data_IF_760040893039
#
_entry.id   IF_760040893039
#
_cell.length_a   1.000
_cell.length_b   1.000
_cell.length_c   1.000
_cell.angle_alpha   90.00
_cell.angle_beta   90.00
_cell.angle_gamma   90.00
#
_symmetry.space_group_name_H-M   'P 1'
#
loop_
_entity.id
_entity.type
_entity.pdbx_description
1 polymer ?
#
# COMPACT_ATOMS: atom_id res chain seq x y z
N UNK A 1 19.75 -11.12 1.57
CA UNK A 1 18.37 -11.44 0.62
C UNK A 1 17.75 -10.04 -0.17
N UNK A 2 17.15 -10.59 -1.02
CA UNK A 2 16.67 -9.65 -1.98
C UNK A 2 15.86 -9.00 -1.10
N UNK A 3 15.17 -7.81 -1.03
CA UNK A 3 14.14 -7.19 -0.57
C UNK A 3 13.10 -7.52 -1.33
N UNK A 4 12.34 -8.13 -0.92
CA UNK A 4 10.81 -8.47 -1.44
C UNK A 4 9.95 -7.48 -1.58
N UNK A 5 9.44 -6.46 -2.36
CA UNK A 5 8.57 -5.43 -2.86
C UNK A 5 7.27 -6.24 -2.47
N UNK A 6 6.58 -4.98 -2.14
CA UNK A 6 4.96 -5.75 -1.87
C UNK A 6 4.62 -5.63 -3.35
N UNK A 7 3.45 -6.56 -3.49
CA UNK A 7 2.99 -6.27 -4.23
C UNK A 7 1.42 -5.75 -4.49
N UNK A 8 1.44 -4.24 -5.39
CA UNK A 8 0.54 -3.52 -5.02
C UNK A 8 -1.06 -3.61 -5.37
N UNK A 9 -0.98 -4.45 -6.51
CA UNK A 9 -2.40 -5.39 -7.14
C UNK A 9 -2.64 -6.33 -6.13
N UNK A 10 -2.00 -7.29 -5.49
CA UNK A 10 -2.32 -8.30 -4.15
C UNK A 10 -3.31 -7.33 -3.20
N UNK A 11 -1.91 -6.18 -2.71
CA UNK A 11 -2.60 -5.24 -1.41
C UNK A 11 -4.02 -5.06 -1.48
N UNK A 12 -4.31 -4.15 -3.05
CA UNK A 12 -5.39 -3.65 -3.04
C UNK A 12 -6.94 -4.77 -3.01
N UNK A 13 -6.48 -6.00 -3.62
CA UNK A 13 -7.86 -6.71 -4.02
C UNK A 13 -8.22 -6.66 -1.93
N UNK A 14 -6.72 -7.62 -1.33
CA UNK A 14 -7.00 -7.94 -0.23
C UNK A 14 -7.52 -6.85 0.60
N UNK A 15 -7.65 -5.61 0.55
CA UNK A 15 -7.84 -4.48 1.64
C UNK A 15 -8.71 -3.73 1.05
N UNK A 16 -8.93 -2.87 -0.23
CA UNK A 16 -9.42 -2.09 -0.63
C UNK A 16 -10.60 -3.16 -1.47
N UNK A 17 -10.92 -3.74 -2.90
CA UNK A 17 -12.10 -4.29 -3.15
C UNK A 17 -11.59 -4.77 -4.65
N UNK A 18 -12.43 -5.45 -5.24
CA UNK A 18 -12.15 -5.55 -6.68
C UNK A 18 -11.30 -5.39 -7.35
N UNK A 19 -9.88 -5.83 -7.86
CA UNK A 19 -9.39 -4.90 -9.00
C UNK A 19 -10.15 -5.01 -10.13
N UNK A 20 -11.03 -4.11 -10.60
CA UNK A 20 -11.35 -3.57 -12.18
C UNK A 20 -10.35 -3.25 -12.99
N UNK A 21 -10.54 -3.80 -14.26
CA UNK A 21 -9.33 -2.85 -15.41
C UNK A 21 -9.06 -1.17 -15.09
N UNK A 22 -10.14 -0.49 -14.83
CA UNK A 22 -9.51 1.29 -14.56
C UNK A 22 -8.77 1.09 -13.13
N UNK A 23 -8.90 0.10 -12.24
CA UNK A 23 -8.26 0.30 -11.09
C UNK A 23 -7.03 0.05 -11.43
N UNK A 24 -6.61 -1.53 -12.30
CA UNK A 24 -5.42 -2.08 -12.79
C UNK A 24 -4.60 -1.07 -13.30
N UNK A 25 -5.45 -0.35 -14.47
CA UNK A 25 -4.16 0.58 -15.10
C UNK A 25 -4.05 1.81 -14.18
N UNK A 26 -5.05 2.47 -13.14
CA UNK A 26 -4.43 3.65 -11.91
C UNK A 26 -3.52 3.01 -10.99
N UNK A 27 -3.55 1.94 -11.05
CA UNK A 27 -2.61 1.34 -9.93
C UNK A 27 -1.39 1.07 -11.18
N UNK A 28 -0.86 0.56 -12.19
CA UNK A 28 0.28 0.77 -12.66
C UNK A 28 0.72 2.27 -12.93
N UNK A 29 -0.01 3.03 -13.39
CA UNK A 29 0.16 4.34 -13.21
C UNK A 29 0.93 4.92 -11.94
N UNK A 30 0.49 4.80 -10.70
CA UNK A 30 0.85 5.14 -9.81
C UNK A 30 2.64 4.71 -9.74
N UNK A 31 2.53 3.05 -10.21
CA UNK A 31 3.97 2.16 -10.15
C UNK A 31 4.62 3.68 -10.74
N UNK A 32 4.20 3.47 -11.98
CA UNK A 32 4.90 4.67 -12.65
C UNK A 32 5.76 5.66 -12.10
N UNK A 33 5.19 6.43 -11.19
CA UNK A 33 4.98 7.90 -10.27
C UNK A 33 5.37 7.77 -9.08
N UNK A 34 5.34 6.64 -8.02
CA UNK A 34 5.67 6.40 -6.96
C UNK A 34 6.63 5.46 -6.45
N UNK A 35 7.15 5.06 -5.71
CA UNK A 35 7.78 3.94 -5.15
C UNK A 35 6.73 2.95 -4.19
N UNK A 36 6.73 1.65 -4.87
CA UNK A 36 5.88 0.63 -4.14
C UNK A 36 5.82 0.12 -3.08
N UNK A 37 6.41 0.86 -1.86
CA UNK A 37 6.74 1.40 -0.69
C UNK A 37 5.46 2.68 -0.14
N UNK A 38 5.41 3.32 -1.13
CA UNK A 38 4.70 5.05 -0.76
C UNK A 38 3.14 4.18 -1.40
N UNK A 39 3.16 3.16 -2.01
CA UNK A 39 1.71 2.72 -2.99
C UNK A 39 1.75 1.68 -1.06
N UNK A 40 2.09 0.88 -1.25
CA UNK A 40 1.42 0.11 0.01
C UNK A 40 1.50 0.68 1.47
N UNK A 41 2.16 1.61 1.89
CA UNK A 41 1.96 2.83 2.90
C UNK A 41 0.59 3.42 2.95
N UNK A 42 0.28 3.90 1.66
CA UNK A 42 -1.19 4.67 1.36
C UNK A 42 -2.20 3.68 1.57
N UNK A 43 -2.06 2.76 1.09
CA UNK A 43 -3.02 1.71 1.26
C UNK A 43 -3.64 1.18 2.51
N UNK A 44 -2.63 1.21 3.27
CA UNK A 44 -2.15 0.94 4.71
C UNK A 44 -3.30 2.12 5.25
N UNK A 45 -2.95 2.63 5.24
CA UNK A 45 -3.42 4.42 5.80
C UNK A 45 -4.88 4.58 5.28
N UNK A 46 -5.39 4.03 3.97
CA UNK A 46 -6.66 4.20 3.59
C UNK A 46 -7.64 3.13 4.15
N UNK A 47 -6.62 1.73 4.45
CA UNK A 47 -8.00 1.04 5.74
C UNK A 47 -7.87 1.44 6.96
N UNK A 48 -7.11 2.00 8.00
CA UNK A 48 -6.60 2.59 9.16
C UNK A 48 -7.79 3.43 9.11
N UNK A 49 -7.48 4.56 8.20
CA UNK A 49 -8.86 5.30 8.42
C UNK A 49 -10.13 4.74 8.05
N UNK A 50 -10.80 3.38 7.31
CA UNK A 50 -11.76 2.93 6.93
C UNK A 50 -12.53 3.79 5.74
N UNK A 51 -11.03 4.08 5.07
CA UNK A 51 -11.52 5.34 3.60
C UNK A 51 -11.07 4.16 2.43
N UNK A 52 -11.82 2.88 2.03
CA UNK A 52 -10.86 1.58 1.56
C UNK A 52 -11.49 2.09 0.15
N UNK A 53 -10.69 2.84 -0.42
CA UNK A 53 -11.15 3.29 -2.38
C UNK A 53 -9.61 4.25 -2.42
N UNK A 54 -9.45 3.81 -3.79
CA UNK A 54 -8.27 4.36 -4.57
C UNK A 54 -8.29 5.73 -4.58
N UNK A 55 -9.03 6.23 -4.96
CA UNK A 55 -8.93 8.42 -4.49
C UNK A 55 -8.50 8.74 -3.50
N UNK A 56 -8.43 7.54 -2.39
CA UNK A 56 -8.19 8.22 -1.13
C UNK A 56 -6.39 8.16 -1.24
N UNK A 57 -6.30 7.14 -1.28
CA UNK A 57 -4.97 6.24 -1.21
C UNK A 57 -4.39 7.60 -2.54
N UNK A 58 -4.96 7.69 -3.51
CA UNK A 58 -4.04 8.62 -4.56
C UNK A 58 -4.07 9.76 -3.96
N UNK A 59 -4.87 10.34 -2.76
CA UNK A 59 -4.93 11.69 -2.63
C UNK A 59 -3.40 11.70 -1.39
N UNK A 60 -3.26 10.38 -0.89
CA UNK A 60 -2.03 10.57 0.09
C UNK A 60 -0.51 10.37 -0.98
N UNK A 61 -0.92 10.14 -1.53
CA UNK A 61 0.31 9.93 -2.70
C UNK A 61 0.93 11.37 -3.06
N UNK A 62 0.01 11.95 -3.59
CA UNK A 62 -0.16 13.19 -4.32
C UNK A 62 0.16 14.22 -3.14
N UNK A 63 -0.22 14.12 -1.97
CA UNK A 63 0.24 14.66 -0.82
C UNK A 63 1.63 14.30 0.03
N UNK A 64 2.03 13.05 -0.86
CA UNK A 64 3.71 12.82 -0.33
C UNK A 64 4.50 13.27 -1.16
N UNK A 65 4.30 13.55 -2.78
CA UNK A 65 4.88 14.09 -3.79
C UNK A 65 5.07 15.39 -3.71
N UNK A 66 3.97 16.38 -2.80
CA UNK A 66 4.61 18.02 -2.88
C UNK A 66 4.52 18.13 -1.53
N UNK A 67 4.45 17.55 -0.34
CA UNK A 67 4.97 17.61 1.18
C UNK A 67 6.23 16.92 1.64
N UNK A 68 6.65 16.09 0.82
CA UNK A 68 7.18 14.90 1.24
C UNK A 68 6.81 14.45 2.12
N UNK A 69 7.10 12.79 2.28
CA UNK A 69 6.82 11.13 2.74
C UNK A 69 7.33 12.04 4.28
N UNK A 70 7.01 13.40 5.13
CA UNK A 70 6.86 13.60 6.39
C UNK A 70 6.83 12.92 7.17
N UNK A 71 7.27 11.94 8.30
CA UNK A 71 6.89 11.71 9.97
C UNK A 71 5.54 11.49 10.50
N UNK A 72 4.79 12.21 10.17
CA UNK A 72 3.58 11.96 10.96
C UNK A 72 2.82 10.51 10.95
N UNK A 73 3.33 9.52 10.51
CA UNK A 73 3.15 8.21 10.64
C UNK A 73 4.21 7.55 11.50
N UNK A 74 5.54 8.13 11.45
CA UNK A 74 6.44 7.27 12.26
C UNK A 74 6.79 7.47 13.68
N UNK A 75 5.42 7.12 14.56
CA UNK A 75 5.88 7.33 16.20
C UNK A 75 5.68 6.22 16.60
N UNK A 76 4.29 5.70 15.62
CA UNK A 76 3.74 4.52 16.86
C UNK A 76 2.71 3.36 16.24
N UNK A 77 3.30 3.36 14.75
CA UNK A 77 2.54 2.21 14.28
C UNK A 77 3.45 1.55 13.26
N UNK A 78 3.98 1.91 12.35
CA UNK A 78 4.79 1.27 11.42
C UNK A 78 5.73 0.24 11.41
N UNK A 79 6.24 -0.27 12.45
CA UNK A 79 7.01 -1.68 12.95
C UNK A 79 6.19 -2.62 12.85
N UNK A 80 4.95 -2.66 13.92
CA UNK A 80 4.64 -3.23 14.90
C UNK A 80 3.46 -3.95 13.27
N UNK A 81 2.63 -3.09 12.02
CA UNK A 81 1.51 -3.27 11.59
C UNK A 81 2.74 -4.15 9.97
N UNK A 82 3.45 -3.51 9.50
CA UNK A 82 4.73 -4.21 8.50
C UNK A 82 4.66 -5.37 8.84
N UNK A 83 5.32 -5.74 9.84
CA UNK A 83 5.15 -7.31 10.67
C UNK A 83 4.20 -8.40 10.45
N UNK A 84 3.23 -7.53 11.00
CA UNK A 84 1.79 -8.51 10.89
C UNK A 84 0.71 -8.25 9.30
N UNK A 85 1.15 -7.41 8.84
CA UNK A 85 1.06 -7.67 7.06
C UNK A 85 1.90 -8.72 6.65
N UNK A 86 2.93 -8.96 6.66
CA UNK A 86 3.80 -9.63 6.48
C UNK A 86 3.73 -11.47 7.00
N UNK A 87 2.98 -11.13 7.83
CA UNK A 87 3.30 -12.70 9.10
C UNK A 87 2.07 -13.30 9.20
N UNK A 88 0.97 -12.65 9.08
CA UNK A 88 -0.60 -12.45 9.41
C UNK A 88 -1.42 -13.47 8.80
N UNK A 89 -1.75 -13.27 7.25
CA UNK A 89 -2.76 -13.94 6.57
C UNK A 89 -2.14 -14.97 4.97
N UNK A 90 -0.78 -14.43 4.71
CA UNK A 90 -0.16 -14.53 3.40
C UNK A 90 1.41 -15.42 3.47
N UNK A 91 1.18 -16.14 4.59
CA UNK A 91 2.71 -17.16 4.89
C UNK A 91 2.51 -18.46 3.88
N UNK A 92 1.42 -18.60 3.57
CA UNK A 92 1.26 -19.84 2.72
C UNK A 92 1.29 -19.92 1.35
N UNK A 93 1.80 -18.32 1.15
CA UNK A 93 2.39 -18.41 -0.38
C UNK A 93 3.83 -17.90 -0.62
N UNK A 94 4.67 -18.06 0.27
CA UNK A 94 5.84 -18.34 0.71
C UNK A 94 6.86 -20.00 0.61
N UNK A 95 5.95 -21.09 0.52
CA UNK A 95 6.83 -21.71 0.27
C UNK A 95 5.91 -22.82 -0.85
N UNK A 96 6.86 -22.45 -2.28
CA UNK A 96 7.52 -23.67 -3.49
C UNK A 96 8.61 -22.39 -4.18
#
# INVERSE_FOLDING_TARGET
APVERPNVFKLYEENIGALTPLIADALKDAEELYEPEWIADAIELAVKNNKRNWKYCEAILKRWKEEGRGEKQNRRDTEKDRRKYVEGEYSDFIEH
#
